data_IF_504372249934
#
_entry.id   IF_504372249934
#
_cell.length_a   1.000
_cell.length_b   1.000
_cell.length_c   1.000
_cell.angle_alpha   90.00
_cell.angle_beta   90.00
_cell.angle_gamma   90.00
#
_symmetry.space_group_name_H-M   'P 1'
#
loop_
_entity.id
_entity.type
_entity.pdbx_description
1 polymer ?
#
# COMPACT_ATOMS: atom_id res chain seq x y z
N UNK A 1 -5.92 27.49 -19.03
CA UNK A 1 -6.49 25.73 -18.59
C UNK A 1 -5.26 25.25 -17.69
N UNK A 2 -4.24 25.21 -17.27
CA UNK A 2 -3.57 24.08 -16.48
C UNK A 2 -4.03 24.84 -15.02
N UNK A 3 -3.80 25.77 -15.33
CA UNK A 3 -3.86 26.73 -13.85
C UNK A 3 -5.47 26.70 -13.69
N UNK A 4 -6.72 26.44 -13.95
CA UNK A 4 -7.67 26.21 -14.21
C UNK A 4 -8.41 24.75 -13.36
N UNK A 5 -7.19 24.32 -14.33
CA UNK A 5 -7.38 22.94 -14.00
C UNK A 5 -7.19 22.78 -12.85
N UNK A 6 -5.83 23.39 -11.82
CA UNK A 6 -5.62 22.85 -11.01
C UNK A 6 -6.08 22.81 -10.11
N UNK A 7 -6.90 24.39 -10.42
CA UNK A 7 -7.64 25.12 -9.43
C UNK A 7 -8.88 24.37 -8.96
N UNK A 8 -9.40 23.98 -10.15
CA UNK A 8 -10.37 22.78 -9.98
C UNK A 8 -10.17 21.55 -9.26
N UNK A 9 -9.31 20.70 -9.43
CA UNK A 9 -8.73 19.70 -8.66
C UNK A 9 -8.49 20.25 -7.00
N UNK A 10 -7.68 20.91 -6.85
CA UNK A 10 -7.42 21.39 -5.65
C UNK A 10 -8.89 21.90 -4.88
N UNK A 11 -9.70 22.49 -5.31
CA UNK A 11 -11.24 22.66 -4.73
C UNK A 11 -11.97 21.18 -4.94
N UNK A 12 -11.61 20.25 -5.68
CA UNK A 12 -12.37 19.06 -5.00
C UNK A 12 -11.65 18.34 -4.03
N UNK A 13 -9.89 18.06 -3.81
CA UNK A 13 -9.08 17.42 -2.82
C UNK A 13 -9.53 17.97 -1.76
N UNK A 14 -9.65 19.09 -1.42
CA UNK A 14 -10.27 20.03 -0.41
C UNK A 14 -11.28 19.49 0.26
N UNK A 15 -12.85 19.24 -0.58
CA UNK A 15 -13.77 18.76 -0.17
C UNK A 15 -13.37 17.35 0.59
N UNK A 16 -12.72 16.48 0.51
CA UNK A 16 -12.17 15.15 0.64
C UNK A 16 -10.89 14.98 1.75
N UNK A 17 -10.29 16.21 2.70
CA UNK A 17 -9.55 15.92 3.53
C UNK A 17 -10.32 15.56 4.76
N UNK A 18 -9.50 14.81 5.38
CA UNK A 18 -10.20 13.89 6.54
C UNK A 18 -11.17 13.27 6.49
N UNK A 19 -11.24 12.71 4.99
CA UNK A 19 -11.64 11.95 5.06
C UNK A 19 -11.06 10.17 4.79
N UNK A 20 -11.76 9.33 5.62
CA UNK A 20 -11.21 7.96 5.49
C UNK A 20 -11.40 7.58 4.21
N UNK A 21 -9.91 7.80 3.57
CA UNK A 21 -9.86 6.73 2.15
C UNK A 21 -9.81 4.75 2.33
N UNK A 22 -9.50 4.70 1.46
CA UNK A 22 -9.50 3.31 1.53
C UNK A 22 -7.80 2.77 2.55
N UNK A 23 -7.56 1.37 2.74
CA UNK A 23 -6.86 1.17 3.96
C UNK A 23 -6.92 1.77 4.73
N UNK A 24 -7.23 2.38 5.42
CA UNK A 24 -7.32 3.25 6.49
C UNK A 24 -6.35 4.76 6.04
N UNK A 25 -6.32 4.84 5.07
CA UNK A 25 -5.42 6.01 4.48
C UNK A 25 -6.23 7.07 4.93
N UNK A 26 -5.89 8.60 5.58
CA UNK A 26 -6.54 9.51 5.77
C UNK A 26 -5.80 11.12 4.99
N UNK A 27 -5.91 11.53 4.07
CA UNK A 27 -5.39 12.73 3.54
C UNK A 27 -5.80 14.00 3.80
N UNK A 28 -4.51 14.82 4.34
CA UNK A 28 -5.14 16.46 4.69
C UNK A 28 -3.96 17.45 3.52
N UNK A 29 -4.33 18.68 3.58
CA UNK A 29 -3.29 19.56 2.97
C UNK A 29 -2.63 18.87 1.36
N UNK A 30 -4.29 18.92 1.18
CA UNK A 30 -3.73 18.02 -0.50
C UNK A 30 -3.97 18.74 -1.30
N UNK A 31 -3.03 18.83 -2.29
CA UNK A 31 -2.58 20.19 -3.03
C UNK A 31 -1.64 19.91 -4.71
N UNK A 32 -2.38 20.63 -5.71
CA UNK A 32 -1.36 20.26 -6.71
C UNK A 32 -1.27 21.60 -7.27
N UNK A 33 0.39 22.08 -7.33
CA UNK A 33 1.24 23.06 -7.53
C UNK A 33 1.88 22.51 -9.36
N UNK A 34 1.13 24.02 -9.86
CA UNK A 34 1.75 23.97 -11.15
C UNK A 34 3.11 24.87 -11.24
N UNK A 35 4.50 24.49 -10.88
CA UNK A 35 5.36 25.57 -10.95
C UNK A 35 5.74 26.20 -12.82
N UNK A 36 4.87 26.03 -13.52
CA UNK A 36 4.45 26.74 -15.20
C UNK A 36 5.92 25.93 -16.00
N UNK A 37 7.02 24.94 -15.35
CA UNK A 37 8.10 24.29 -16.43
C UNK A 37 7.53 23.05 -16.61
N UNK A 38 6.26 22.69 -16.62
CA UNK A 38 5.60 21.12 -16.87
C UNK A 38 6.13 20.33 -15.99
N UNK A 39 6.60 21.27 -14.84
CA UNK A 39 5.98 20.44 -13.29
C UNK A 39 4.69 20.26 -12.26
N UNK A 40 4.13 19.07 -12.28
CA UNK A 40 3.09 18.75 -11.64
C UNK A 40 3.17 18.41 -10.05
N UNK A 41 3.69 19.52 -8.73
CA UNK A 41 4.13 18.45 -8.21
C UNK A 41 2.75 19.02 -7.51
N UNK A 42 2.57 17.70 -6.45
CA UNK A 42 1.84 16.60 -5.54
C UNK A 42 1.77 16.68 -3.99
N UNK A 43 1.24 17.94 -3.38
CA UNK A 43 1.39 17.49 -1.53
C UNK A 43 0.26 17.04 -1.10
N UNK A 44 0.99 16.67 0.01
CA UNK A 44 -0.40 16.45 1.12
C UNK A 44 0.43 15.54 2.65
N UNK A 45 -0.57 15.51 3.40
CA UNK A 45 -0.11 14.92 4.74
C UNK A 45 -0.84 13.38 4.70
N UNK A 46 -0.27 12.38 4.31
CA UNK A 46 -1.08 11.23 4.43
C UNK A 46 -0.54 10.02 5.72
N UNK A 47 -1.67 9.86 6.50
CA UNK A 47 -1.85 8.99 7.83
C UNK A 47 -2.28 7.51 7.54
N UNK A 48 -1.46 6.56 7.22
CA UNK A 48 -2.12 5.32 6.67
C UNK A 48 -2.02 4.38 8.12
N UNK A 49 -3.20 4.02 8.39
CA UNK A 49 -3.44 2.88 9.40
C UNK A 49 -3.21 1.48 9.04
N UNK A 50 -2.59 0.50 9.76
CA UNK A 50 -2.57 -0.56 9.39
C UNK A 50 -3.37 -1.08 10.67
N UNK A 51 -4.11 -1.94 10.87
CA UNK A 51 -4.65 -2.69 11.86
C UNK A 51 -4.18 -3.86 12.01
N UNK A 52 -3.43 -4.50 13.16
CA UNK A 52 -3.40 -5.96 13.13
C UNK A 52 -3.86 -6.64 14.96
N UNK A 53 -4.38 -7.74 13.59
CA UNK A 53 -5.03 -8.88 14.04
C UNK A 53 -4.27 -10.04 15.03
N UNK A 54 -4.30 -10.42 16.41
CA UNK A 54 -3.84 -11.34 17.11
C UNK A 54 -4.28 -12.52 17.02
N UNK A 55 -4.31 -13.52 16.01
CA UNK A 55 -5.34 -14.89 15.70
C UNK A 55 -4.38 -15.65 16.74
N UNK A 56 -3.06 -15.89 16.73
CA UNK A 56 -2.31 -16.89 17.36
C UNK A 56 -3.28 -17.97 18.57
N UNK A 57 -2.96 -19.09 18.55
CA UNK A 57 -3.58 -19.72 20.13
C UNK A 57 -2.75 -19.51 21.50
N UNK A 58 -1.51 -19.04 21.11
CA UNK A 58 -0.60 -18.94 21.76
C UNK A 58 -0.48 -17.33 22.16
N UNK A 59 0.03 -17.15 23.67
CA UNK A 59 0.19 -15.57 23.65
C UNK A 59 1.78 -14.79 22.66
N UNK A 60 1.42 -13.67 22.17
CA UNK A 60 2.42 -13.10 21.28
C UNK A 60 3.43 -11.79 21.92
N UNK A 61 4.03 -12.69 22.50
CA UNK A 61 4.71 -11.34 23.48
C UNK A 61 5.83 -10.67 22.63
N UNK A 62 6.49 -10.90 21.52
CA UNK A 62 6.93 -9.95 20.60
C UNK A 62 6.35 -8.98 19.63
N UNK A 63 5.15 -9.76 19.85
CA UNK A 63 4.04 -8.83 18.77
C UNK A 63 4.63 -7.11 18.88
N UNK A 64 4.32 -6.12 20.24
CA UNK A 64 4.68 -4.90 20.39
C UNK A 64 6.00 -4.71 19.60
N UNK A 65 7.10 -5.36 19.64
CA UNK A 65 8.41 -5.21 18.81
C UNK A 65 8.28 -5.37 17.48
N UNK A 66 7.37 -6.27 17.20
CA UNK A 66 7.38 -6.09 15.40
C UNK A 66 5.96 -5.25 14.96
N UNK A 67 5.71 -4.69 15.59
CA UNK A 67 5.06 -3.73 15.11
C UNK A 67 5.21 -2.19 15.26
N UNK A 68 6.26 -2.13 16.04
CA UNK A 68 7.44 -1.02 16.55
C UNK A 68 8.36 -0.59 14.72
N UNK A 69 9.03 -2.24 14.78
CA UNK A 69 9.95 -2.07 14.09
C UNK A 69 8.93 -2.27 12.06
N UNK A 70 7.93 -2.69 11.99
CA UNK A 70 7.33 -1.76 10.89
C UNK A 70 6.83 -1.33 10.81
N UNK A 71 6.16 -0.27 11.74
CA UNK A 71 6.15 1.47 11.84
C UNK A 71 6.98 1.95 11.10
N UNK A 72 8.03 1.99 11.69
CA UNK A 72 9.67 2.53 11.99
C UNK A 72 10.10 2.29 9.81
N UNK A 73 9.89 0.95 9.71
CA UNK A 73 10.31 0.56 8.29
C UNK A 73 9.41 1.62 7.79
N UNK A 74 8.22 1.36 7.83
CA UNK A 74 7.42 1.72 6.61
C UNK A 74 7.41 3.17 6.54
N UNK A 75 7.24 4.08 7.22
CA UNK A 75 7.62 5.27 7.66
C UNK A 75 8.91 6.23 7.18
N UNK A 76 10.00 5.63 6.98
CA UNK A 76 11.15 5.82 6.54
C UNK A 76 11.35 5.63 4.86
N UNK A 77 10.77 4.34 4.57
CA UNK A 77 10.69 3.96 3.50
C UNK A 77 10.01 5.06 2.12
N UNK A 78 8.49 5.14 2.94
CA UNK A 78 8.26 5.88 1.98
C UNK A 78 7.89 7.64 2.27
N UNK A 79 8.72 7.67 3.26
CA UNK A 79 9.28 9.37 3.28
C UNK A 79 9.92 9.92 1.94
N UNK A 80 9.70 10.96 1.60
CA UNK A 80 10.15 11.89 0.77
C UNK A 80 9.83 12.26 -0.41
N UNK A 81 10.29 12.95 -1.23
CA UNK A 81 10.26 13.24 -2.67
C UNK A 81 9.99 12.06 -3.29
N UNK A 82 9.41 11.78 -4.49
CA UNK A 82 9.45 11.05 -5.69
C UNK A 82 9.20 11.72 -7.02
N UNK A 83 10.09 12.41 -8.15
CA UNK A 83 9.85 12.29 -9.18
C UNK A 83 9.24 11.18 -10.12
N UNK A 84 8.21 11.69 -10.49
CA UNK A 84 7.63 10.56 -12.49
C UNK A 84 8.23 10.97 -13.26
N UNK A 85 8.32 9.54 -14.01
CA UNK A 85 8.10 10.21 -15.62
C UNK A 85 7.09 11.03 -16.10
N UNK A 86 7.42 12.04 -17.25
CA UNK A 86 6.50 12.66 -17.64
C UNK A 86 5.18 11.97 -18.32
N UNK A 87 3.90 12.15 -17.85
CA UNK A 87 2.94 12.49 -18.89
C UNK A 87 2.91 12.93 -20.84
N UNK A 88 2.84 12.74 -21.65
CA UNK A 88 2.74 13.36 -22.97
C UNK A 88 1.46 14.07 -22.87
N UNK A 89 1.45 15.36 -22.59
CA UNK A 89 -0.03 16.76 -22.81
C UNK A 89 0.67 17.24 -24.40
N UNK A 90 -0.66 17.34 -24.24
CA UNK A 90 -0.66 18.56 -26.16
C UNK A 90 -0.60 20.08 -25.58
N UNK A 91 -0.54 20.77 -25.97
CA UNK A 91 -0.51 22.33 -25.97
C UNK A 91 -1.82 22.79 -26.59
N UNK A 92 -2.71 22.99 -25.04
CA UNK A 92 -4.08 23.98 -25.63
C UNK A 92 -3.54 25.02 -25.95
N UNK A 93 -4.18 25.05 -27.29
CA UNK A 93 -4.48 26.25 -27.99
C UNK A 93 -6.08 27.02 -27.61
N UNK A 94 -5.85 28.36 -26.32
CA UNK A 94 -6.82 29.12 -25.85
C UNK A 94 -8.17 30.18 -27.47
N UNK A 95 -6.69 29.90 -28.18
CA UNK A 95 -7.84 31.27 -29.40
C UNK A 95 -8.09 29.83 -29.93
N UNK A 96 -8.10 28.51 -30.21
CA UNK A 96 -8.80 27.75 -31.18
C UNK A 96 -9.44 27.03 -30.30
N UNK A 97 -9.34 26.85 -29.20
CA UNK A 97 -10.14 25.94 -27.90
C UNK A 97 -9.97 24.65 -28.24
N UNK A 98 -8.70 23.90 -28.93
CA UNK A 98 -8.67 22.55 -28.72
C UNK A 98 -6.74 22.68 -28.38
N UNK A 99 -6.48 21.07 -28.05
CA UNK A 99 -5.41 20.78 -28.16
C UNK A 99 -4.55 20.70 -29.58
N UNK A 100 -3.04 21.41 -29.59
CA UNK A 100 -2.42 20.91 -31.07
C UNK A 100 -1.57 20.01 -30.50
N UNK A 101 -2.29 18.96 -31.34
CA UNK A 101 -1.31 17.19 -31.55
C UNK A 101 0.06 17.66 -32.09
N UNK A 102 0.38 18.39 -32.11
CA UNK A 102 1.74 18.85 -33.38
C UNK A 102 3.03 19.56 -32.46
N UNK A 103 2.44 20.11 -31.11
CA UNK A 103 2.94 20.49 -30.09
C UNK A 103 2.69 19.66 -28.88
N UNK A 104 3.77 18.68 -28.55
CA UNK A 104 3.90 17.86 -27.48
C UNK A 104 4.28 18.91 -26.04
N UNK A 105 3.68 18.52 -24.85
CA UNK A 105 4.03 19.51 -23.58
C UNK A 105 4.29 18.15 -22.29
N UNK A 106 5.10 17.91 -22.41
CA UNK A 106 5.86 16.86 -21.55
C UNK A 106 5.25 17.47 -20.28
N UNK A 107 4.43 16.72 -19.30
CA UNK A 107 4.39 17.22 -17.60
C UNK A 107 5.16 16.29 -16.96
N UNK A 108 6.28 16.28 -15.98
CA UNK A 108 6.16 15.58 -14.90
C UNK A 108 5.35 15.58 -13.90
N UNK A 109 5.51 14.28 -12.95
CA UNK A 109 5.10 14.41 -11.81
C UNK A 109 5.79 14.37 -10.70
N UNK A 110 5.73 15.13 -9.34
CA UNK A 110 6.43 15.39 -8.30
C UNK A 110 5.50 15.00 -6.95
N UNK A 111 5.50 13.69 -6.63
CA UNK A 111 5.00 13.26 -5.27
C UNK A 111 5.89 13.68 -4.38
N UNK A 112 5.09 14.94 -3.67
CA UNK A 112 6.14 15.24 -2.26
C UNK A 112 4.99 15.25 -1.01
N UNK A 113 5.03 13.78 -0.49
CA UNK A 113 3.64 13.66 0.35
C UNK A 113 4.53 12.90 1.52
N UNK A 114 4.17 14.12 3.29
CA UNK A 114 4.30 13.43 4.03
C UNK A 114 3.69 12.61 4.63
N UNK A 115 4.39 10.85 4.56
CA UNK A 115 3.88 10.03 5.05
C UNK A 115 3.91 9.63 6.07
N UNK A 116 2.73 9.37 6.85
CA UNK A 116 3.18 9.24 8.78
C UNK A 116 1.94 7.53 8.75
N UNK A 117 2.43 6.42 9.46
CA UNK A 117 1.69 5.21 9.41
C UNK A 117 1.65 5.06 10.74
N UNK A 118 0.71 4.47 11.04
CA UNK A 118 0.07 3.88 12.45
C UNK A 118 -0.49 2.70 12.35
N UNK A 119 0.05 1.86 13.57
CA UNK A 119 -0.31 0.29 13.75
C UNK A 119 -1.18 0.17 14.90
N UNK A 120 -2.21 -0.36 14.87
CA UNK A 120 -3.15 -0.55 16.05
C UNK A 120 -3.50 -1.86 16.06
N UNK A 121 -2.83 -2.52 16.74
CA UNK A 121 -3.59 -3.71 17.41
C UNK A 121 -5.07 -3.19 17.73
N UNK A 122 -5.84 -5.05 17.20
CA UNK A 122 -7.37 -4.72 17.43
C UNK A 122 -7.47 -6.38 18.12
N UNK A 123 -8.40 -6.21 18.89
CA UNK A 123 -8.84 -7.94 20.32
C UNK A 123 -9.84 -8.59 19.54
N UNK A 124 -10.60 -7.94 18.57
CA UNK A 124 -11.73 -8.38 18.20
C UNK A 124 -12.46 -7.93 16.73
N UNK A 125 -12.80 -9.07 16.15
CA UNK A 125 -13.47 -8.49 14.02
C UNK A 125 -13.95 -7.52 14.32
N UNK A 126 -15.16 -7.05 15.31
CA UNK A 126 -15.69 -5.82 15.33
C UNK A 126 -15.22 -4.60 15.40
N UNK A 127 -14.07 -4.89 15.92
CA UNK A 127 -13.26 -3.45 15.69
C UNK A 127 -12.62 -3.34 14.03
N UNK A 128 -12.97 -3.88 13.08
CA UNK A 128 -12.31 -4.34 11.94
C UNK A 128 -13.27 -3.92 10.90
N UNK A 129 -13.26 -2.85 10.12
CA UNK A 129 -14.39 -2.02 8.84
C UNK A 129 -14.05 -3.21 7.79
N UNK A 130 -15.00 -2.64 6.38
CA UNK A 130 -15.26 -3.54 5.29
C UNK A 130 -13.72 -2.29 4.38
N UNK A 131 -12.96 -1.75 4.86
CA UNK A 131 -11.71 -0.96 4.13
C UNK A 131 -10.55 -0.70 4.59
N UNK A 132 -10.37 -1.61 5.87
CA UNK A 132 -8.74 -1.11 6.34
C UNK A 132 -7.99 -1.99 5.96
N UNK A 133 -6.87 -1.37 5.88
CA UNK A 133 -5.24 -2.79 5.56
C UNK A 133 -5.38 -3.20 6.97
N UNK A 134 -5.35 -4.49 7.11
CA UNK A 134 -5.45 -5.52 7.97
C UNK A 134 -3.89 -6.37 7.60
N UNK A 135 -3.22 -6.96 8.78
CA UNK A 135 -2.33 -7.94 8.94
C UNK A 135 -2.65 -8.66 9.93
N UNK A 136 -3.48 -9.70 9.91
CA UNK A 136 -4.03 -11.32 10.22
C UNK A 136 -2.57 -11.69 10.87
N UNK A 137 -2.38 -11.92 12.26
CA UNK A 137 -1.60 -12.74 12.73
C UNK A 137 -1.47 -13.96 13.33
N UNK A 138 -1.02 -15.28 12.21
CA UNK A 138 -1.69 -16.56 12.59
C UNK A 138 -0.72 -17.89 13.13
N UNK A 139 -0.99 -18.84 13.20
CA UNK A 139 0.02 -19.71 13.95
C UNK A 139 0.95 -20.66 13.52
N UNK A 140 0.07 -20.52 11.92
CA UNK A 140 0.85 -21.23 11.34
C UNK A 140 0.35 -20.72 9.67
N UNK A 141 1.47 -20.67 9.02
CA UNK A 141 1.35 -20.93 7.30
C UNK A 141 1.34 -21.91 6.52
N UNK A 142 0.53 -22.55 6.13
CA UNK A 142 0.60 -24.01 5.05
C UNK A 142 1.20 -23.63 3.26
N UNK A 143 0.93 -22.49 3.11
CA UNK A 143 1.38 -22.30 1.87
C UNK A 143 2.57 -22.45 1.37
N UNK A 144 2.62 -22.77 -0.18
CA UNK A 144 3.97 -23.04 -0.77
C UNK A 144 3.64 -22.37 -2.08
N UNK A 145 4.54 -22.42 -2.88
CA UNK A 145 4.98 -21.33 -3.82
C UNK A 145 5.83 -21.74 -4.85
N UNK A 146 5.96 -22.04 -5.94
CA UNK A 146 7.58 -22.34 -6.60
C UNK A 146 7.93 -20.91 -7.06
N UNK A 147 9.16 -20.91 -7.28
CA UNK A 147 9.59 -20.11 -8.00
C UNK A 147 9.92 -19.93 -9.64
N UNK A 148 10.76 -18.90 -10.33
CA UNK A 148 11.02 -19.13 -11.54
C UNK A 148 11.34 -20.11 -11.92
N UNK A 149 12.52 -20.52 -11.10
CA UNK A 149 13.08 -21.87 -11.33
C UNK A 149 12.72 -22.86 -11.44
N UNK A 150 11.20 -23.39 -10.62
CA UNK A 150 11.11 -24.51 -10.43
C UNK A 150 11.12 -24.97 -8.97
N UNK A 151 11.90 -24.12 -8.15
CA UNK A 151 11.91 -24.89 -6.73
C UNK A 151 10.94 -24.39 -5.57
N UNK A 152 10.17 -25.36 -4.97
CA UNK A 152 9.30 -24.91 -3.78
C UNK A 152 9.77 -24.62 -2.84
N UNK A 153 9.19 -23.34 -2.24
CA UNK A 153 9.13 -22.59 -1.14
C UNK A 153 8.15 -22.59 -0.43
N UNK A 154 8.21 -22.67 1.04
CA UNK A 154 7.11 -22.26 2.34
C UNK A 154 7.35 -20.74 2.00
N UNK A 155 5.34 -20.07 2.17
CA UNK A 155 5.54 -18.79 2.64
C UNK A 155 5.44 -18.24 4.04
N UNK A 156 6.24 -17.38 3.99
CA UNK A 156 6.35 -16.53 5.47
C UNK A 156 4.84 -16.02 5.72
N UNK A 157 3.69 -15.45 4.55
CA UNK A 157 2.68 -15.06 4.72
C UNK A 157 2.55 -14.98 3.13
N UNK A 158 1.34 -14.31 3.29
CA UNK A 158 0.68 -14.13 2.20
C UNK A 158 -0.30 -13.11 1.77
N UNK A 159 -0.38 -11.68 0.71
CA UNK A 159 -1.21 -11.26 0.96
C UNK A 159 -1.83 -11.34 -0.83
N UNK A 160 -3.10 -9.90 -0.84
CA UNK A 160 -2.88 -9.68 -2.66
C UNK A 160 -3.29 -8.19 -2.28
N UNK A 161 -3.20 -7.56 -3.57
CA UNK A 161 -3.36 -5.96 -3.79
C UNK A 161 -4.79 -5.80 -3.17
N UNK A 162 -5.05 -4.73 -1.91
CA UNK A 162 -5.58 -4.29 -1.05
C UNK A 162 -6.18 -5.15 -0.13
N UNK A 163 -6.10 -6.47 -0.50
CA UNK A 163 -6.63 -7.58 0.53
C UNK A 163 -6.19 -7.76 2.01
N UNK A 164 -6.19 -8.40 2.48
CA UNK A 164 -5.99 -8.01 4.27
C UNK A 164 -4.43 -9.34 4.11
N UNK A 165 -3.26 -8.58 4.45
CA UNK A 165 -2.30 -9.77 4.68
C UNK A 165 -2.39 -10.70 5.97
N UNK A 166 -1.77 -11.97 5.87
CA UNK A 166 -1.70 -13.39 6.90
C UNK A 166 -0.09 -13.29 6.99
N UNK A 167 0.31 -13.14 8.43
CA UNK A 167 1.51 -13.52 8.84
C UNK A 167 1.57 -14.73 9.66
N UNK A 168 3.16 -15.27 9.09
CA UNK A 168 3.04 -16.73 10.29
C UNK A 168 3.76 -15.39 11.43
N UNK A 169 3.22 -16.07 12.57
CA UNK A 169 4.14 -15.29 13.43
C UNK A 169 5.50 -15.95 14.13
N UNK A 170 5.82 -16.98 14.17
CA UNK A 170 6.87 -17.56 14.21
C UNK A 170 8.03 -17.18 12.81
N UNK A 171 7.80 -16.93 11.84
CA UNK A 171 8.55 -16.54 10.82
C UNK A 171 8.92 -14.62 10.94
N UNK A 172 7.76 -14.35 11.25
CA UNK A 172 7.70 -12.80 11.82
C UNK A 172 8.96 -12.65 12.57
N UNK A 173 8.60 -12.94 13.80
CA UNK A 173 9.87 -13.17 14.56
C UNK A 173 11.13 -13.40 14.45
N UNK A 174 11.43 -14.07 13.27
CA UNK A 174 12.85 -14.72 13.23
C UNK A 174 12.91 -13.55 11.59
N UNK A 175 12.18 -13.13 11.08
CA UNK A 175 12.51 -12.04 9.83
C UNK A 175 11.50 -10.66 10.28
N UNK A 176 11.69 -9.82 10.87
CA UNK A 176 11.23 -8.60 10.99
C UNK A 176 10.57 -7.85 9.74
N UNK A 177 11.33 -8.10 8.71
CA UNK A 177 11.12 -7.93 7.29
C UNK A 177 10.21 -8.23 6.71
N UNK A 178 9.27 -9.52 6.86
CA UNK A 178 7.96 -10.19 6.53
C UNK A 178 7.00 -8.59 6.61
N UNK A 179 6.91 -8.28 7.87
CA UNK A 179 5.75 -7.21 7.93
C UNK A 179 5.53 -6.08 7.35
N UNK A 180 6.85 -5.92 6.96
CA UNK A 180 6.58 -4.54 6.22
C UNK A 180 6.36 -5.37 4.01
N UNK A 181 7.18 -6.20 4.00
CA UNK A 181 7.10 -6.92 2.47
C UNK A 181 5.47 -7.19 2.57
N UNK A 182 4.84 -7.74 3.37
CA UNK A 182 3.51 -8.48 3.23
C UNK A 182 2.42 -6.92 3.08
N UNK A 183 2.74 -6.58 4.23
CA UNK A 183 1.90 -4.47 3.69
C UNK A 183 2.30 -4.03 2.17
N UNK A 184 3.29 -4.45 1.75
CA UNK A 184 3.64 -3.50 0.38
C UNK A 184 3.04 -4.66 -0.54
N UNK A 185 2.58 -5.67 -0.36
CA UNK A 185 1.69 -6.54 -1.49
C UNK A 185 0.54 -5.60 -1.56
N UNK A 186 -0.71 -5.38 -0.09
CA UNK A 186 -1.68 -5.05 0.08
C UNK A 186 -1.57 -3.40 -1.31
N UNK A 187 -0.52 -2.67 -0.86
CA UNK A 187 -0.57 -1.17 -2.13
C UNK A 187 0.15 -2.23 -3.80
N UNK A 188 -0.17 -3.40 -3.75
CA UNK A 188 -0.06 -3.87 -5.37
C UNK A 188 1.44 -4.04 -6.23
N UNK A 189 2.56 -3.95 -4.69
CA UNK A 189 3.71 -4.68 -5.14
C UNK A 189 3.84 -5.94 -5.44
N UNK A 190 4.70 -6.53 -6.50
CA UNK A 190 4.52 -7.65 -6.61
C UNK A 190 6.10 -8.04 -5.69
N UNK A 191 6.26 -9.51 -6.60
CA UNK A 191 7.42 -10.56 -5.51
C UNK A 191 8.52 -9.95 -6.59
N UNK A 192 9.53 -10.24 -6.08
CA UNK A 192 10.72 -9.85 -6.69
C UNK A 192 11.63 -11.40 -7.22
N UNK A 193 11.79 -11.85 -7.77
CA UNK A 193 12.29 -13.05 -8.18
C UNK A 193 14.08 -13.32 -8.85
N UNK A 194 14.69 -12.07 -9.43
CA UNK A 194 16.07 -12.48 -9.42
C UNK A 194 17.33 -12.06 -8.23
N UNK A 195 18.16 -12.67 -8.53
CA UNK A 195 19.22 -12.61 -6.96
C UNK A 195 19.61 -11.53 -7.08
N UNK A 196 19.80 -10.11 -8.21
CA UNK A 196 19.68 -9.23 -7.94
C UNK A 196 18.89 -8.15 -6.94
N UNK A 197 18.09 -8.73 -6.91
CA UNK A 197 16.74 -8.47 -5.79
C UNK A 197 16.80 -8.62 -4.40
N UNK A 198 18.08 -8.98 -4.22
CA UNK A 198 18.24 -9.88 -3.00
C UNK A 198 18.22 -8.92 -1.72
N UNK A 199 18.34 -7.94 -1.62
CA UNK A 199 18.65 -6.78 -0.66
C UNK A 199 17.26 -6.04 -0.94
N UNK A 200 16.62 -6.28 -1.59
CA UNK A 200 15.11 -5.26 -2.09
C UNK A 200 13.73 -6.49 -1.09
N UNK A 201 13.09 -5.50 -0.36
CA UNK A 201 12.42 -5.84 0.53
C UNK A 201 11.52 -6.78 0.11
N UNK A 202 10.87 -6.57 -1.55
CA UNK A 202 9.88 -7.58 -1.85
C UNK A 202 10.79 -8.65 -2.65
N UNK A 203 12.20 -8.79 -2.19
CA UNK A 203 12.45 -10.43 -2.73
C UNK A 203 11.97 -11.50 -1.91
N UNK A 204 11.18 -12.32 -3.19
CA UNK A 204 10.06 -13.44 -2.41
C UNK A 204 11.06 -14.98 -1.47
N UNK A 205 12.04 -14.77 -1.08
CA UNK A 205 12.45 -15.67 -0.54
C UNK A 205 13.03 -15.20 1.06
N UNK A 206 12.71 -14.19 1.54
CA UNK A 206 12.76 -13.41 2.35
C UNK A 206 14.34 -13.60 3.65
N UNK A 207 14.94 -12.72 3.39
CA UNK A 207 16.19 -12.59 3.87
C UNK A 207 16.19 -11.68 5.25
N UNK A 208 16.97 -11.39 6.28
CA UNK A 208 17.08 -10.80 7.02
C UNK A 208 17.69 -9.31 6.83
N UNK A 209 18.27 -9.53 5.75
CA UNK A 209 18.77 -8.13 5.11
C UNK A 209 18.05 -7.02 4.01
N UNK A 210 17.13 -7.84 3.44
CA UNK A 210 15.92 -7.16 3.04
C UNK A 210 15.81 -5.73 3.64
N UNK A 211 16.32 -5.12 3.21
CA UNK A 211 16.16 -3.97 3.45
C UNK A 211 16.06 -2.15 2.65
N UNK A 212 16.00 -2.77 1.36
CA UNK A 212 15.45 -1.50 0.42
C UNK A 212 14.36 -1.52 -0.69
N UNK A 213 13.84 -0.59 -0.60
CA UNK A 213 12.95 -0.09 -1.57
C UNK A 213 13.20 0.47 -2.59
N UNK A 214 13.40 -0.19 -3.62
CA UNK A 214 13.81 0.81 -4.76
C UNK A 214 12.59 1.51 -4.98
N UNK A 215 13.25 2.90 -6.11
CA UNK A 215 12.18 3.81 -6.51
C UNK A 215 11.75 3.74 -6.98
N UNK A 216 11.35 2.67 -8.16
CA UNK A 216 10.48 2.18 -8.78
C UNK A 216 9.08 1.43 -8.19
N UNK A 217 9.70 0.56 -6.97
CA UNK A 217 8.36 -0.10 -5.76
C UNK A 217 8.40 1.34 -5.08
N UNK A 218 8.44 2.52 -4.92
CA UNK A 218 8.21 3.47 -3.94
C UNK A 218 7.21 4.27 -4.80
N UNK A 219 7.64 4.19 -6.23
CA UNK A 219 7.02 4.85 -7.35
C UNK A 219 5.52 3.98 -7.18
N UNK A 220 5.13 2.72 -7.45
CA UNK A 220 3.81 2.02 -7.59
C UNK A 220 3.43 1.90 -6.36
N UNK A 221 3.91 2.35 -5.11
CA UNK A 221 3.11 2.27 -4.12
C UNK A 221 2.75 3.59 -3.53
N UNK A 222 3.46 4.90 -3.89
CA UNK A 222 2.57 6.51 -4.16
C UNK A 222 1.39 6.02 -4.89
N UNK A 223 1.75 5.50 -6.41
CA UNK A 223 0.12 5.83 -7.30
C UNK A 223 -0.78 4.54 -7.13
N UNK A 224 -0.25 3.78 -6.24
CA UNK A 224 -1.81 3.01 -5.39
C UNK A 224 -2.30 4.26 -4.58
N UNK A 225 -1.65 4.74 -4.00
CA UNK A 225 -2.53 5.87 -3.09
C UNK A 225 -3.09 7.29 -3.42
N UNK A 226 -2.86 7.64 -4.81
CA UNK A 226 -2.77 8.45 -6.04
C UNK A 226 -4.21 7.98 -6.53
N UNK A 227 -4.12 6.50 -6.80
CA UNK A 227 -5.11 5.82 -7.64
C UNK A 227 -6.40 6.10 -6.90
N UNK A 228 -6.26 5.42 -5.71
CA UNK A 228 -7.63 5.51 -4.53
C UNK A 228 -8.52 6.96 -4.30
N UNK A 229 -7.61 8.14 -4.38
CA UNK A 229 -7.99 9.74 -4.27
C UNK A 229 -9.00 9.77 -5.53
N UNK A 230 -8.03 9.63 -6.27
CA UNK A 230 -8.53 9.70 -8.19
C UNK A 230 -9.84 9.04 -7.95
N UNK A 231 -10.10 7.81 -7.82
CA UNK A 231 -11.27 6.76 -8.68
C UNK A 231 -12.55 7.23 -7.19
N UNK A 232 -12.51 7.89 -5.65
CA UNK A 232 -13.10 8.84 -4.94
C UNK A 232 -13.75 9.30 -5.56
N UNK A 233 -13.05 10.15 -6.61
CA UNK A 233 -13.33 11.64 -7.37
C UNK A 233 -14.80 11.10 -8.36
N UNK A 234 -14.57 9.80 -8.73
CA UNK A 234 -15.74 9.24 -9.39
C UNK A 234 -17.15 8.98 -8.79
N UNK A 235 -18.34 9.58 -8.94
CA UNK A 235 -19.15 8.73 -8.07
C UNK A 235 -19.89 7.77 -7.52
N UNK A 236 -19.17 6.70 -8.20
CA UNK A 236 -19.65 4.88 -7.99
C UNK A 236 -18.26 4.54 -7.40
N UNK A 237 -17.36 4.63 -6.49
CA UNK A 237 -16.15 3.83 -6.17
C UNK A 237 -16.30 2.96 -5.64
N UNK A 238 -16.00 1.79 -5.89
CA UNK A 238 -15.93 0.32 -5.48
C UNK A 238 -14.20 0.22 -4.82
N UNK A 239 -14.04 0.46 -3.82
CA UNK A 239 -12.87 -0.26 -3.66
C UNK A 239 -12.11 -2.04 -4.02
N UNK A 240 -11.45 -2.47 -4.39
CA UNK A 240 -11.58 -3.98 -4.50
C UNK A 240 -11.21 -4.78 -2.74
N UNK A 241 -11.28 -3.75 -1.98
CA UNK A 241 -11.07 -4.26 -0.63
C UNK A 241 -12.64 -3.93 0.20
N UNK A 242 -14.10 -3.45 -0.10
CA UNK A 242 -15.06 -3.05 0.21
C UNK A 242 -15.55 -4.36 1.09
N UNK A 243 -14.81 -5.31 1.49
CA UNK A 243 -15.31 -6.47 2.77
C UNK A 243 -13.98 -7.01 2.93
N UNK A 244 -13.25 -6.52 3.60
CA UNK A 244 -11.67 -7.07 4.69
C UNK A 244 -11.89 -7.99 5.78
N UNK A 245 -13.31 -8.01 6.47
CA UNK A 245 -13.65 -9.38 6.84
C UNK A 245 -14.05 -10.31 6.12
N UNK A 246 -14.63 -10.05 5.02
CA UNK A 246 -15.10 -11.76 4.40
C UNK A 246 -14.04 -11.94 3.64
N UNK A 247 -13.47 -10.86 3.07
CA UNK A 247 -11.78 -11.76 2.35
C UNK A 247 -10.85 -12.06 3.65
N UNK A 248 -10.71 -11.65 4.43
CA UNK A 248 -10.35 -12.40 5.43
C UNK A 248 -10.53 -13.61 5.92
N UNK A 249 -12.14 -13.74 5.85
CA UNK A 249 -12.75 -14.68 6.50
C UNK A 249 -12.65 -16.44 5.28
N UNK A 250 -12.40 -15.33 4.10
CA UNK A 250 -12.36 -16.72 2.89
C UNK A 250 -10.77 -16.96 3.09
N UNK A 251 -9.84 -15.92 2.51
CA UNK A 251 -8.59 -16.65 3.15
C UNK A 251 -7.75 -17.65 4.27
N UNK A 252 -8.64 -17.26 5.66
CA UNK A 252 -8.03 -18.33 6.85
C UNK A 252 -9.01 -19.47 6.49
N UNK A 253 -10.01 -19.53 5.72
CA UNK A 253 -10.85 -21.03 5.83
C UNK A 253 -10.09 -21.60 4.39
N UNK A 254 -9.47 -21.08 3.35
CA UNK A 254 -8.52 -22.01 2.40
C UNK A 254 -8.00 -22.59 2.44
N UNK A 255 -8.20 -24.57 2.14
CA UNK A 255 -7.70 -25.28 2.60
C UNK A 255 -6.52 -25.35 1.28
N UNK A 256 -5.97 -24.53 0.17
CA UNK A 256 -4.58 -24.79 -0.28
C UNK A 256 -3.71 -23.69 1.08
N UNK A 257 -4.38 -22.84 1.34
CA UNK A 257 -3.47 -22.16 2.37
C UNK A 257 -3.11 -23.01 3.70
N UNK A 258 -3.38 -23.82 4.57
CA UNK A 258 -3.35 -24.39 5.29
C UNK A 258 -3.13 -23.69 6.34
N UNK A 259 -4.08 -23.02 6.98
CA UNK A 259 -3.55 -21.91 8.06
C UNK A 259 -4.09 -22.24 9.41
N UNK A 260 -3.15 -22.07 9.86
CA UNK A 260 -3.88 -22.38 11.70
C UNK A 260 -4.06 -21.29 12.51
N UNK A 261 -4.93 -20.95 13.16
CA UNK A 261 -5.59 -19.71 13.94
C UNK A 261 -6.18 -20.08 14.50
N UNK A 262 -6.54 -19.46 15.55
CA UNK A 262 -7.06 -19.86 17.28
C UNK A 262 -8.91 -18.93 16.42
N UNK A 263 -9.76 -19.56 16.39
CA UNK A 263 -11.17 -19.34 15.54
C UNK A 263 -11.61 -18.57 16.63
N UNK A 264 -11.32 -18.77 17.71
CA UNK A 264 -12.85 -18.62 19.03
C UNK A 264 -11.92 -17.05 19.40
N UNK A 265 -10.60 -16.39 18.48
CA UNK A 265 -10.35 -15.04 18.33
C UNK A 265 -11.21 -14.13 17.42
N UNK A 266 -11.71 -14.99 16.61
CA UNK A 266 -12.07 -14.81 14.90
C UNK A 266 -13.55 -14.85 14.95
N UNK A 267 -14.48 -15.69 15.91
CA UNK A 267 -15.77 -15.25 16.12
C UNK A 267 -16.52 -14.51 16.90
#
# INVERSE_FOLDING_TARGET
>A
MLRETVSLINHRLKQKENKSLSGGIVGKNLQIIDNGMGLLELKGDFTITIKVFDLCSAASPKLPSLLSSTKSYLQSKLKGPVTTYSANFYRYDPKKKKFNLKEPAPVSFLFNFNISVNIIQVNNIGQIRGNDFLIAVVDRVGYQFKDRYGKTHKAAGFSGTGAPSIIEYSTWVKDPSTGPHEFFHTLSLADLELPSDKNDIMYHLGDQTNTNLSLAEKIDALRYIISDITNMTKSVYQNPSYNTVNQLRTRLNDPINGISYNRSRFS
#
